data_IF_292169609560
#
_entry.id   IF_292169609560
#
_cell.length_a   1.000
_cell.length_b   1.000
_cell.length_c   1.000
_cell.angle_alpha   90.00
_cell.angle_beta   90.00
_cell.angle_gamma   90.00
#
_symmetry.space_group_name_H-M   'P 1'
#
loop_
_entity.id
_entity.type
_entity.pdbx_description
1 polymer ?
#
# COMPACT_ATOMS: atom_id res chain seq x y z
N UNK A 1 14.00 -15.58 19.32
CA UNK A 1 14.00 -14.35 19.06
C UNK A 1 11.90 -14.22 19.41
N UNK A 2 11.80 -13.52 20.24
CA UNK A 2 10.34 -13.36 20.61
C UNK A 2 9.89 -11.76 20.23
N UNK A 3 9.38 -11.97 19.33
CA UNK A 3 8.66 -10.40 18.68
C UNK A 3 7.71 -9.91 19.55
N UNK A 4 7.72 -8.95 20.25
CA UNK A 4 6.98 -8.34 21.39
C UNK A 4 6.29 -7.10 20.42
N UNK A 5 4.77 -7.73 19.93
CA UNK A 5 3.87 -6.91 19.34
C UNK A 5 3.43 -6.03 20.15
N UNK A 6 3.29 -4.85 20.41
CA UNK A 6 3.05 -4.08 21.19
C UNK A 6 1.37 -3.75 20.89
N UNK A 7 0.70 -3.55 21.47
CA UNK A 7 -1.11 -3.96 21.43
C UNK A 7 -2.11 -2.88 20.61
N UNK A 8 -0.74 -1.94 20.21
CA UNK A 8 -1.36 -1.00 18.84
C UNK A 8 -0.90 -1.46 17.86
N UNK A 9 0.20 -2.03 17.44
CA UNK A 9 0.92 -2.80 16.58
C UNK A 9 -0.45 -4.08 16.02
N UNK A 10 -1.12 -4.63 16.46
CA UNK A 10 -2.23 -5.84 16.21
C UNK A 10 -3.78 -4.81 15.76
N UNK A 11 -3.77 -3.33 15.68
CA UNK A 11 -4.45 -2.73 15.24
C UNK A 11 -4.10 -2.20 13.87
N UNK A 12 -2.36 -1.85 13.86
CA UNK A 12 -1.87 -1.47 12.69
C UNK A 12 -2.58 -1.99 11.48
N UNK A 13 -3.55 -1.29 10.79
CA UNK A 13 -3.50 -1.66 9.48
C UNK A 13 -2.21 -1.53 8.57
N UNK A 14 -2.00 -2.65 7.32
CA UNK A 14 -0.36 -1.88 7.05
C UNK A 14 -0.73 -0.66 5.96
N UNK A 15 -0.12 0.05 6.07
CA UNK A 15 0.00 1.30 4.83
C UNK A 15 -1.19 0.71 3.27
N UNK A 16 -0.08 0.19 2.90
CA UNK A 16 -0.79 -0.45 1.80
C UNK A 16 -2.09 -1.26 1.26
N UNK A 17 -2.48 -1.73 2.65
CA UNK A 17 -3.76 -2.15 2.54
C UNK A 17 -4.65 -1.15 2.89
N UNK A 18 -4.59 -0.24 3.92
CA UNK A 18 -5.37 0.62 4.27
C UNK A 18 -5.40 1.59 3.30
N UNK A 19 -4.57 1.74 2.14
CA UNK A 19 -4.86 2.44 0.92
C UNK A 19 -5.90 1.80 -0.07
N UNK A 20 -5.51 0.68 -0.02
CA UNK A 20 -6.59 0.01 -0.48
C UNK A 20 -8.39 0.03 -0.55
N UNK A 21 -8.49 -0.28 0.95
CA UNK A 21 -9.94 0.51 1.29
C UNK A 21 -10.04 1.63 1.64
N UNK A 22 -9.43 2.85 1.58
CA UNK A 22 -9.91 4.11 1.54
C UNK A 22 -10.05 4.62 0.21
N UNK A 23 -8.98 4.25 -0.95
CA UNK A 23 -9.09 4.25 -2.48
C UNK A 23 -10.79 3.42 -2.75
N UNK A 24 -10.90 1.95 -2.38
CA UNK A 24 -12.01 1.01 -2.98
C UNK A 24 -13.41 2.08 -2.41
N UNK A 25 -13.22 2.42 -1.09
CA UNK A 25 -14.46 2.87 -0.34
C UNK A 25 -14.92 4.44 -1.00
N UNK A 26 -13.88 5.08 -1.59
CA UNK A 26 -13.87 6.44 -2.19
C UNK A 26 -13.84 6.82 -3.44
N UNK A 27 -13.46 5.79 -4.13
CA UNK A 27 -12.96 5.77 -5.53
C UNK A 27 -13.72 4.68 -6.69
N UNK A 28 -13.86 3.45 -6.14
CA UNK A 28 -14.29 2.14 -6.33
C UNK A 28 -13.07 0.99 -6.93
N UNK A 29 -13.44 -0.16 -6.31
CA UNK A 29 -12.27 -0.83 -6.61
C UNK A 29 -11.86 -0.90 -8.40
N UNK A 30 -12.96 -1.14 -9.26
CA UNK A 30 -12.23 -0.43 -10.85
C UNK A 30 -11.18 0.69 -11.01
N UNK A 31 -11.21 1.90 -10.18
CA UNK A 31 -10.33 2.76 -10.12
C UNK A 31 -8.63 2.40 -9.03
N UNK A 32 -8.81 1.85 -8.48
CA UNK A 32 -7.53 1.02 -7.68
C UNK A 32 -6.99 0.61 -8.50
N UNK A 33 -7.69 -0.63 -9.32
CA UNK A 33 -7.27 -1.58 -9.88
C UNK A 33 -6.22 -0.71 -11.38
N UNK A 34 -7.01 0.33 -11.67
CA UNK A 34 -6.40 1.12 -12.93
C UNK A 34 -5.33 1.74 -12.48
N UNK A 35 -5.16 2.33 -11.52
CA UNK A 35 -4.11 3.30 -10.72
C UNK A 35 -2.84 2.12 -10.60
N UNK A 36 -3.03 1.43 -9.81
CA UNK A 36 -2.22 0.08 -9.48
C UNK A 36 -1.44 -0.45 -10.88
N UNK A 37 -1.92 -0.93 -11.96
CA UNK A 37 -1.73 -1.04 -13.50
C UNK A 37 -0.73 0.04 -13.83
N UNK A 38 -1.25 1.36 -13.37
CA UNK A 38 -0.36 2.33 -13.98
C UNK A 38 1.24 2.34 -13.41
N UNK A 39 0.59 2.54 -11.95
CA UNK A 39 2.17 2.92 -10.90
C UNK A 39 2.88 1.38 -11.28
N UNK A 40 2.54 0.38 -11.49
CA UNK A 40 3.46 -0.52 -11.87
C UNK A 40 4.02 -0.52 -13.15
N UNK A 41 3.56 0.32 -14.37
CA UNK A 41 4.11 0.34 -15.28
C UNK A 41 5.38 1.48 -15.38
N UNK A 42 4.66 2.31 -14.20
CA UNK A 42 5.63 3.87 -13.93
C UNK A 42 7.14 3.04 -13.33
N UNK A 43 6.88 2.25 -12.26
CA UNK A 43 7.53 1.66 -11.45
C UNK A 43 9.05 1.22 -12.32
N UNK A 44 8.35 0.05 -13.39
CA UNK A 44 8.92 -0.58 -14.38
C UNK A 44 10.04 0.14 -15.40
N UNK A 45 9.29 1.47 -15.97
CA UNK A 45 9.64 2.20 -16.70
C UNK A 45 11.39 3.13 -15.60
N UNK A 46 11.00 3.18 -14.97
CA UNK A 46 12.03 3.63 -13.67
C UNK A 46 12.82 3.28 -13.15
N UNK A 47 13.09 2.04 -13.35
CA UNK A 47 13.38 0.69 -12.54
C UNK A 47 13.49 0.39 -10.96
N UNK A 48 12.48 1.41 -10.52
CA UNK A 48 12.06 1.35 -8.85
C UNK A 48 11.25 0.84 -8.27
N UNK A 49 11.16 0.06 -7.62
CA UNK A 49 10.10 -1.21 -6.70
C UNK A 49 9.13 -0.22 -6.92
N UNK A 50 7.71 -1.22 -7.29
CA UNK A 50 6.73 -0.13 -6.82
C UNK A 50 6.09 0.11 -5.23
N UNK A 51 6.86 -0.53 -4.49
CA UNK A 51 6.69 -0.28 -2.91
C UNK A 51 7.21 1.17 -2.88
N UNK A 52 7.95 1.83 -3.93
CA UNK A 52 8.38 3.62 -3.44
C UNK A 52 7.16 4.62 -3.74
N UNK A 53 6.07 4.07 -4.37
CA UNK A 53 5.20 4.73 -4.93
C UNK A 53 3.41 4.31 -4.41
N UNK A 54 3.64 3.41 -2.72
CA UNK A 54 2.87 2.97 -2.28
C UNK A 54 2.91 3.39 -0.92
N UNK A 55 2.36 3.76 -0.23
CA UNK A 55 2.10 4.26 1.27
C UNK A 55 3.00 2.88 2.18
N UNK A 56 4.01 2.87 2.76
CA UNK A 56 4.96 1.96 3.04
C UNK A 56 5.01 2.18 4.64
N UNK A 57 5.12 1.51 5.62
CA UNK A 57 4.94 1.88 6.62
C UNK A 57 6.59 1.77 7.54
N UNK A 58 7.35 2.00 6.57
CA UNK A 58 9.32 2.87 6.77
C UNK A 58 9.27 4.38 7.42
N UNK A 59 8.74 4.23 8.70
CA UNK A 59 9.15 5.18 9.85
C UNK A 59 8.85 3.95 11.41
#
# INVERSE_FOLDING_TARGET
MTQHYTPTSLLKIAGPEQMRQEWTASKGYQSYVRTMRYLRAYASRHHAPLGYYLANDDD
#
